data_IF_757191340255
#
_entry.id   IF_757191340255
#
_cell.length_a   1.000
_cell.length_b   1.000
_cell.length_c   1.000
_cell.angle_alpha   90.00
_cell.angle_beta   90.00
_cell.angle_gamma   90.00
#
_symmetry.space_group_name_H-M   'P 1'
#
loop_
_entity.id
_entity.type
_entity.pdbx_description
1 polymer ?
#
# COMPACT_ATOMS: atom_id res chain seq x y z
N UNK A 1 9.84 7.27 -12.79
CA UNK A 1 8.89 8.57 -12.87
C UNK A 1 7.96 9.36 -11.72
N UNK A 2 7.66 10.37 -11.45
CA UNK A 2 6.89 11.17 -10.88
C UNK A 2 5.70 11.24 -11.14
N UNK A 3 4.99 10.62 -11.16
CA UNK A 3 3.53 10.88 -11.68
C UNK A 3 3.00 11.72 -10.12
N UNK A 4 2.45 12.68 -10.14
CA UNK A 4 2.14 13.74 -8.86
C UNK A 4 0.28 13.23 -9.43
N UNK A 5 0.16 12.51 -8.78
CA UNK A 5 -1.15 12.27 -8.47
C UNK A 5 -2.07 12.34 -7.16
N UNK A 6 -3.20 13.13 -8.04
CA UNK A 6 -4.25 13.80 -6.54
C UNK A 6 -4.43 12.68 -5.85
N UNK A 7 -4.34 12.35 -4.49
CA UNK A 7 -5.01 11.35 -3.62
C UNK A 7 -6.71 10.67 -3.82
N UNK A 8 -6.99 11.55 -4.21
CA UNK A 8 -8.57 11.44 -3.96
C UNK A 8 -8.76 10.45 -5.38
N UNK A 9 -8.12 11.24 -6.38
CA UNK A 9 -8.34 10.68 -7.62
C UNK A 9 -8.09 9.04 -7.89
N UNK A 10 -6.28 8.60 -7.32
CA UNK A 10 -6.38 7.57 -7.07
C UNK A 10 -7.08 6.22 -6.39
N UNK A 11 -7.44 7.13 -5.31
CA UNK A 11 -8.78 6.24 -4.37
C UNK A 11 -9.68 5.68 -4.78
N UNK A 12 -10.69 6.71 -5.81
CA UNK A 12 -11.65 6.35 -6.93
C UNK A 12 -11.05 5.91 -7.42
N UNK A 13 -9.98 5.71 -8.54
CA UNK A 13 -9.76 4.88 -9.81
C UNK A 13 -9.84 3.27 -9.14
N UNK A 14 -9.24 3.43 -8.08
CA UNK A 14 -9.08 2.07 -7.54
C UNK A 14 -10.44 1.47 -6.78
N UNK A 15 -11.36 2.30 -6.35
CA UNK A 15 -12.50 1.32 -5.90
C UNK A 15 -13.42 1.10 -7.11
N UNK A 16 -13.35 2.06 -8.33
CA UNK A 16 -13.80 1.32 -9.22
C UNK A 16 -13.32 0.32 -10.01
N UNK A 17 -12.19 0.19 -9.86
CA UNK A 17 -11.79 -1.35 -10.73
C UNK A 17 -11.93 -2.57 -9.44
N UNK A 18 -12.43 -2.26 -7.96
CA UNK A 18 -12.69 -3.26 -7.38
C UNK A 18 -11.83 -3.48 -5.81
N UNK A 19 -11.12 -2.69 -5.58
CA UNK A 19 -10.09 -2.56 -4.21
C UNK A 19 -11.18 -2.03 -3.28
N UNK A 20 -11.88 -2.56 -2.82
CA UNK A 20 -13.13 -2.56 -2.37
C UNK A 20 -12.34 -2.33 -0.80
N UNK A 21 -11.50 -2.95 -0.02
CA UNK A 21 -10.88 -3.13 1.32
C UNK A 21 -9.65 -2.18 1.60
N UNK A 22 -10.11 -1.63 3.25
CA UNK A 22 -9.27 -1.43 3.58
C UNK A 22 -8.34 -1.85 4.10
N UNK A 23 -7.20 -1.73 4.47
CA UNK A 23 -6.10 -2.20 5.08
C UNK A 23 -4.70 -1.26 5.79
N UNK A 24 -4.28 -1.62 6.82
CA UNK A 24 -3.63 -0.56 7.88
C UNK A 24 -2.58 -2.03 7.84
N UNK A 25 -1.31 -1.39 8.43
CA UNK A 25 -0.14 -1.59 9.09
C UNK A 25 -0.31 -2.30 10.49
N UNK A 26 0.27 -3.40 10.81
CA UNK A 26 0.02 -3.79 12.27
C UNK A 26 0.74 -4.70 12.73
N UNK A 27 1.93 -4.54 12.75
CA UNK A 27 3.07 -4.74 13.54
C UNK A 27 3.88 -5.94 12.26
N UNK A 28 3.24 -7.01 12.40
CA UNK A 28 3.74 -8.48 11.08
C UNK A 28 3.09 -8.70 10.41
N UNK A 29 1.82 -7.67 10.13
CA UNK A 29 0.75 -8.27 9.16
C UNK A 29 0.18 -6.89 8.89
N UNK A 30 -0.70 -7.27 7.80
CA UNK A 30 -1.35 -5.93 7.51
C UNK A 30 -2.99 -6.73 8.37
N UNK A 31 -3.60 -5.69 8.23
CA UNK A 31 -5.13 -5.53 9.03
C UNK A 31 -6.17 -4.99 7.77
N UNK A 32 -7.20 -6.48 7.78
CA UNK A 32 -8.44 -5.61 6.82
C UNK A 32 -8.85 -5.05 7.82
N UNK A 33 -9.94 -4.04 8.17
CA UNK A 33 -10.39 -3.01 8.79
C UNK A 33 -11.93 -3.59 8.88
N UNK A 34 -12.21 -4.25 7.27
CA UNK A 34 -13.85 -4.72 7.10
C UNK A 34 -14.08 -6.26 7.78
N UNK A 35 -12.97 -6.65 7.52
CA UNK A 35 -13.45 -8.50 8.64
C UNK A 35 -12.77 -8.47 9.80
N UNK A 36 -11.87 -7.69 9.96
CA UNK A 36 -10.89 -7.41 11.44
C UNK A 36 -9.93 -8.58 11.18
N UNK A 37 -9.26 -9.15 10.31
CA UNK A 37 -8.40 -10.12 9.93
C UNK A 37 -7.01 -9.45 9.96
N UNK A 38 -6.06 -10.32 10.62
CA UNK A 38 -4.67 -10.29 10.38
C UNK A 38 -4.22 -10.94 9.14
N UNK A 39 -3.87 -10.28 8.13
CA UNK A 39 -3.16 -11.64 6.91
C UNK A 39 -1.35 -10.85 6.80
N UNK A 40 -1.11 -12.27 7.03
CA UNK A 40 0.30 -12.33 6.74
C UNK A 40 1.10 -12.05 5.72
N UNK A 41 2.32 -11.53 5.71
CA UNK A 41 3.46 -10.90 4.52
C UNK A 41 3.27 -11.94 3.13
N UNK A 42 2.88 -13.80 3.84
CA UNK A 42 3.13 -14.47 2.36
C UNK A 42 1.96 -14.39 1.90
N UNK A 43 0.24 -14.03 2.44
CA UNK A 43 -0.53 -13.80 1.54
C UNK A 43 -1.22 -13.00 1.48
N UNK A 44 -0.57 -12.01 0.58
CA UNK A 44 -1.16 -11.00 -0.05
C UNK A 44 0.18 -10.67 -0.88
N UNK A 45 -0.33 -9.94 -2.37
CA UNK A 45 0.66 -9.12 -3.02
C UNK A 45 0.20 -8.06 -3.45
N UNK A 46 1.46 -6.78 -3.57
CA UNK A 46 1.29 -5.60 -3.75
C UNK A 46 1.13 -5.40 -5.54
N UNK A 47 -0.03 -5.09 -5.85
CA UNK A 47 -0.12 -5.40 -7.25
C UNK A 47 0.04 -3.73 -8.33
N UNK A 48 0.27 -2.90 -7.22
CA UNK A 48 0.11 -1.42 -7.79
C UNK A 48 0.62 -0.24 -6.59
N UNK A 49 1.20 0.86 -6.41
CA UNK A 49 1.99 2.01 -5.34
C UNK A 49 2.15 2.56 -6.66
N UNK A 50 1.07 3.69 -5.72
CA UNK A 50 1.14 5.56 -6.35
C UNK A 50 1.80 6.21 -5.20
N UNK A 51 3.03 7.07 -5.57
CA UNK A 51 3.19 8.65 -4.81
C UNK A 51 2.33 9.50 -4.78
N UNK A 52 1.50 9.85 -4.16
CA UNK A 52 0.90 11.06 -4.25
C UNK A 52 1.23 12.30 -2.83
N UNK A 53 1.98 13.16 -3.95
CA UNK A 53 2.55 14.37 -3.45
C UNK A 53 1.72 15.39 -3.13
N UNK A 54 1.15 15.73 -1.86
CA UNK A 54 0.66 17.04 -1.79
C UNK A 54 1.33 18.17 -0.98
N UNK A 55 0.87 19.30 -0.61
CA UNK A 55 1.36 20.02 -0.17
C UNK A 55 1.55 20.07 1.21
N UNK A 56 0.28 19.04 2.22
CA UNK A 56 0.66 18.67 3.30
C UNK A 56 1.26 17.35 3.90
N UNK A 57 1.95 16.60 2.52
CA UNK A 57 3.20 15.75 2.45
C UNK A 57 2.95 14.52 1.33
N UNK A 58 3.82 14.04 1.93
CA UNK A 58 3.97 12.34 0.40
C UNK A 58 3.24 10.99 1.34
N UNK A 59 1.90 11.22 0.59
CA UNK A 59 1.29 9.62 0.96
C UNK A 59 1.27 8.53 0.06
N UNK A 60 2.05 7.64 0.19
CA UNK A 60 1.88 6.56 -0.46
C UNK A 60 0.65 5.40 -0.44
N UNK A 61 0.33 4.94 -1.82
CA UNK A 61 -1.16 4.34 -1.50
C UNK A 61 -0.88 3.02 -2.68
N UNK A 62 -0.77 2.15 -2.03
CA UNK A 62 -0.44 0.57 -2.67
C UNK A 62 -2.44 -0.23 -2.54
N UNK A 63 -2.01 -0.50 -3.93
CA UNK A 63 -3.44 -1.61 -4.17
C UNK A 63 -2.86 -3.20 -3.54
N UNK A 64 -3.49 -3.49 -3.11
CA UNK A 64 -3.44 -5.03 -2.37
C UNK A 64 -4.60 -5.96 -2.88
N UNK A 65 -3.89 -7.34 -3.11
CA UNK A 65 -4.85 -8.38 -3.65
C UNK A 65 -4.27 -9.63 -2.74
N UNK A 66 -5.06 -10.14 -1.88
CA UNK A 66 -5.14 -11.50 -1.33
C UNK A 66 -4.72 -12.66 -2.14
N UNK A 67 -4.04 -13.77 -1.87
CA UNK A 67 -3.41 -15.09 -2.84
C UNK A 67 -4.30 -15.83 -2.77
N UNK A 68 -5.37 -15.86 -1.71
CA UNK A 68 -6.41 -16.78 -1.29
C UNK A 68 -7.99 -16.99 -1.65
N UNK A 69 -7.56 -15.15 -1.53
CA UNK A 69 -9.45 -14.64 -1.44
C UNK A 69 -9.27 -13.68 -2.96
N UNK A 70 -10.59 -13.77 -3.25
CA UNK A 70 -11.02 -12.54 -4.19
C UNK A 70 -11.28 -11.53 -3.76
N UNK A 71 -10.17 -11.02 -2.73
CA UNK A 71 -10.45 -9.87 -1.69
C UNK A 71 -9.47 -8.77 -2.30
N UNK A 72 -9.87 -7.59 -2.67
CA UNK A 72 -8.60 -6.65 -2.94
C UNK A 72 -8.94 -5.22 -2.28
N UNK A 73 -7.76 -4.43 -1.84
CA UNK A 73 -8.15 -3.17 -1.11
C UNK A 73 -7.20 -2.38 -1.21
N UNK A 74 -7.37 -1.24 -0.80
CA UNK A 74 -6.21 -0.15 -0.72
C UNK A 74 -5.51 0.21 0.84
N UNK A 75 -4.22 0.22 0.94
CA UNK A 75 -3.08 0.41 2.28
C UNK A 75 -2.50 2.12 1.70
N UNK A 76 -2.84 2.49 2.59
CA UNK A 76 -2.46 4.07 2.92
C UNK A 76 -1.57 4.15 4.05
N UNK A 77 -0.44 5.06 3.46
CA UNK A 77 0.23 5.37 4.70
C UNK A 77 1.26 6.24 3.88
N UNK A 78 1.84 7.04 5.21
CA UNK A 78 2.77 8.34 5.12
C UNK A 78 4.09 7.90 5.07
N UNK A 79 4.66 8.39 4.28
CA UNK A 79 5.94 7.84 3.95
C UNK A 79 6.89 8.23 5.63
N UNK A 80 6.86 9.15 6.54
CA UNK A 80 6.76 9.43 7.86
C UNK A 80 6.34 8.39 8.46
N UNK A 81 5.34 7.87 8.74
CA UNK A 81 4.39 6.59 9.24
C UNK A 81 4.99 5.20 9.42
N UNK A 82 5.88 5.01 8.36
CA UNK A 82 6.21 3.32 7.37
C UNK A 82 6.90 2.78 8.85
N UNK A 83 7.88 3.67 9.12
CA UNK A 83 9.01 3.35 9.89
C UNK A 83 8.76 2.20 11.19
N UNK A 84 7.84 3.05 12.15
CA UNK A 84 7.66 2.66 13.13
C UNK A 84 6.76 1.36 12.97
N UNK A 85 7.13 0.22 13.61
CA UNK A 85 6.19 -0.64 14.08
C UNK A 85 6.20 -2.21 12.67
N UNK A 86 6.72 -1.79 12.03
CA UNK A 86 6.45 -3.12 11.02
C UNK A 86 8.05 -4.53 11.46
N UNK A 87 7.81 -5.06 11.35
CA UNK A 87 8.77 -6.20 11.03
C UNK A 87 9.54 -6.25 9.68
N UNK A 88 10.89 -6.77 10.02
CA UNK A 88 11.80 -6.42 8.78
C UNK A 88 11.12 -7.67 7.92
N UNK A 89 10.25 -8.46 7.89
CA UNK A 89 9.66 -9.46 7.22
C UNK A 89 8.71 -8.26 6.23
N UNK A 90 7.71 -7.63 6.88
CA UNK A 90 6.62 -6.95 6.09
C UNK A 90 7.27 -5.37 5.46
N UNK A 91 8.24 -5.11 5.96
CA UNK A 91 9.24 -4.06 5.47
C UNK A 91 9.96 -4.30 3.95
N UNK A 92 10.33 -5.26 4.02
CA UNK A 92 11.17 -6.09 2.94
C UNK A 92 10.16 -6.51 1.60
N UNK A 93 8.98 -6.56 1.78
CA UNK A 93 7.42 -6.75 0.53
C UNK A 93 7.36 -5.43 0.40
N UNK A 94 7.51 -4.29 1.41
CA UNK A 94 7.17 -2.93 0.83
C UNK A 94 7.91 -2.08 0.14
N UNK A 95 9.56 -2.38 0.74
CA UNK A 95 10.82 -1.88 0.29
C UNK A 95 11.40 -2.01 -1.21
N UNK A 96 10.76 -3.53 -1.47
CA UNK A 96 11.45 -3.63 -3.09
C UNK A 96 10.75 -2.86 -4.05
N UNK A 97 9.46 -2.25 -3.56
CA UNK A 97 8.94 -1.83 -4.94
C UNK A 97 9.32 0.17 -4.50
N UNK A 98 9.75 0.23 -3.52
CA UNK A 98 10.62 1.56 -3.27
C UNK A 98 11.69 1.52 -3.86
N UNK A 99 12.52 0.95 -4.32
CA UNK A 99 13.92 0.51 -4.62
C UNK A 99 13.75 0.80 -6.49
N UNK A 100 12.53 0.03 -7.22
CA UNK A 100 12.31 0.28 -8.46
C UNK A 100 12.16 1.91 -8.64
N UNK A 101 11.06 2.72 -7.90
CA UNK A 101 11.05 4.28 -8.14
C UNK A 101 11.84 4.90 -7.85
N UNK A 102 13.45 4.84 -7.36
CA UNK A 102 14.46 5.28 -6.70
C UNK A 102 15.51 4.63 -8.35
N UNK A 103 15.45 3.48 -8.41
CA UNK A 103 16.67 3.59 -9.66
C UNK A 103 15.99 4.10 -10.98
N UNK A 104 14.73 4.40 -11.69
CA UNK A 104 14.30 4.38 -12.55
C UNK A 104 14.30 6.04 -12.56
N UNK A 105 15.11 6.94 -11.70
CA UNK A 105 15.42 8.21 -12.21
C UNK A 105 16.78 8.63 -12.25
N UNK A 106 17.21 7.81 -12.75
CA UNK A 106 18.46 8.04 -13.23
C UNK A 106 18.29 8.02 -14.92
#
# INVERSE_FOLDING_TARGET
MKHNYKLIDVITDLQERGFNHDFVIEKEYIRCLQHNELISPDDFEISETYHCGSKDGDNLVYAIRLSNYDVSGILMSSYRTYIRGMSIRLWSKFNNVIKLSLTAAK
#
